data_IF_351981951585
#
_entry.id   IF_351981951585
#
_cell.length_a   1.000
_cell.length_b   1.000
_cell.length_c   1.000
_cell.angle_alpha   90.00
_cell.angle_beta   90.00
_cell.angle_gamma   90.00
#
_symmetry.space_group_name_H-M   'P 1'
#
loop_
_entity.id
_entity.type
_entity.pdbx_description
1 polymer ?
#
# COMPACT_ATOMS: atom_id res chain seq x y z
N UNK A 1 27.87 -29.75 -71.96
CA UNK A 1 26.89 -31.04 -71.81
C UNK A 1 26.47 -30.52 -70.48
N UNK A 2 25.19 -31.04 -70.66
CA UNK A 2 23.55 -30.86 -69.85
C UNK A 2 23.63 -31.66 -68.53
N UNK A 3 22.84 -31.81 -67.51
CA UNK A 3 21.79 -32.24 -67.59
C UNK A 3 21.42 -31.54 -66.06
N UNK A 4 19.77 -30.20 -66.59
CA UNK A 4 18.84 -30.12 -65.50
C UNK A 4 18.30 -31.08 -64.53
N UNK A 5 18.14 -30.63 -63.08
CA UNK A 5 17.12 -30.92 -62.30
C UNK A 5 15.90 -29.99 -61.89
N UNK A 6 14.83 -29.19 -61.81
CA UNK A 6 13.85 -28.47 -61.60
C UNK A 6 13.32 -28.41 -60.64
N UNK A 7 12.90 -27.54 -59.92
CA UNK A 7 11.98 -27.52 -59.11
C UNK A 7 11.41 -26.27 -58.92
N UNK A 8 10.75 -25.84 -59.88
CA UNK A 8 8.83 -25.44 -59.56
C UNK A 8 8.73 -24.38 -58.62
N UNK A 9 8.45 -23.03 -58.46
CA UNK A 9 7.42 -22.81 -58.19
C UNK A 9 7.24 -21.04 -57.89
N UNK A 10 6.47 -20.28 -58.81
CA UNK A 10 6.72 -18.64 -58.47
C UNK A 10 5.23 -18.78 -57.10
N UNK A 11 5.64 -17.59 -56.48
CA UNK A 11 4.72 -17.28 -55.70
C UNK A 11 4.74 -16.12 -55.47
N UNK A 12 4.61 -14.90 -56.19
CA UNK A 12 4.73 -13.32 -56.07
C UNK A 12 3.45 -13.17 -55.89
N UNK A 13 3.54 -13.37 -54.48
CA UNK A 13 2.31 -12.87 -53.76
C UNK A 13 2.19 -11.12 -53.49
N UNK A 14 0.96 -10.59 -54.04
CA UNK A 14 1.47 -8.81 -54.12
C UNK A 14 0.77 -8.54 -52.59
N UNK A 15 1.00 -8.03 -51.55
CA UNK A 15 0.42 -7.11 -50.42
C UNK A 15 -0.76 -6.20 -51.06
N UNK A 16 -1.51 -6.79 -50.74
CA UNK A 16 -3.07 -5.91 -50.59
C UNK A 16 -3.10 -4.95 -49.51
N UNK A 17 -2.61 -3.79 -49.70
CA UNK A 17 -2.51 -2.77 -48.89
C UNK A 17 -4.47 -2.31 -48.59
N UNK A 18 -4.79 -2.59 -47.42
CA UNK A 18 -6.07 -2.62 -47.07
C UNK A 18 -5.96 -1.34 -47.19
N UNK A 19 -7.14 -0.63 -47.92
CA UNK A 19 -7.61 0.47 -48.36
C UNK A 19 -8.17 1.15 -46.84
N UNK A 20 -7.85 2.41 -47.20
CA UNK A 20 -8.11 3.44 -46.22
C UNK A 20 -10.33 3.18 -45.36
N UNK A 21 -10.30 2.36 -44.75
CA UNK A 21 -11.77 2.66 -44.62
C UNK A 21 -11.88 3.73 -43.70
N UNK A 22 -12.32 4.40 -43.91
CA UNK A 22 -13.55 5.86 -43.19
C UNK A 22 -14.20 4.76 -41.90
N UNK A 23 -13.57 5.81 -40.55
CA UNK A 23 -14.64 4.73 -39.38
C UNK A 23 -16.25 5.36 -39.99
N UNK A 24 -16.77 4.45 -39.78
CA UNK A 24 -18.38 4.70 -40.14
C UNK A 24 -18.55 5.19 -38.66
N UNK A 25 -19.20 6.62 -38.98
CA UNK A 25 -19.77 7.47 -37.74
C UNK A 25 -21.26 6.93 -37.59
N UNK A 26 -21.11 5.72 -36.64
CA UNK A 26 -22.35 5.14 -36.61
C UNK A 26 -22.48 5.72 -35.23
N UNK A 27 -23.65 6.98 -35.49
CA UNK A 27 -24.52 7.22 -34.29
C UNK A 27 -25.34 6.02 -33.70
N UNK A 28 -24.73 5.39 -32.77
CA UNK A 28 -25.61 4.32 -31.71
C UNK A 28 -25.96 5.16 -30.81
N UNK A 29 -27.29 5.77 -30.38
CA UNK A 29 -27.85 5.84 -29.16
C UNK A 29 -28.13 4.64 -28.84
N UNK A 30 -27.43 4.11 -27.73
CA UNK A 30 -27.96 2.56 -26.74
C UNK A 30 -29.29 3.13 -26.22
N UNK A 31 -30.48 3.06 -27.26
CA UNK A 31 -31.78 2.95 -26.57
C UNK A 31 -31.71 1.77 -25.51
N UNK A 32 -32.21 2.75 -24.28
CA UNK A 32 -32.40 1.87 -22.90
C UNK A 32 -33.91 1.65 -23.25
N UNK A 33 -34.09 0.80 -23.16
CA UNK A 33 -35.47 0.14 -23.22
C UNK A 33 -36.21 0.60 -21.79
N UNK A 34 -37.13 1.04 -21.80
CA UNK A 34 -37.97 1.62 -20.78
C UNK A 34 -37.56 1.55 -19.63
N UNK A 35 -38.07 2.19 -18.52
CA UNK A 35 -38.00 2.32 -16.98
C UNK A 35 -39.68 2.32 -17.49
N UNK A 36 -39.94 0.76 -16.43
CA UNK A 36 -41.77 0.72 -16.36
C UNK A 36 -42.17 2.44 -15.28
N UNK A 37 -42.63 2.81 -15.76
CA UNK A 37 -43.68 3.98 -14.75
C UNK A 37 -44.36 3.26 -14.20
N UNK A 38 -43.85 2.97 -12.45
CA UNK A 38 -43.96 3.14 -11.17
C UNK A 38 -45.43 3.86 -10.78
N UNK A 39 -45.80 4.43 -11.00
CA UNK A 39 -46.92 5.32 -10.18
C UNK A 39 -47.00 4.42 -8.55
N UNK A 40 -47.05 5.33 -7.91
CA UNK A 40 -47.22 5.09 -5.80
C UNK A 40 -45.72 4.28 -5.44
N UNK A 41 -44.15 5.28 -4.86
CA UNK A 41 -44.19 5.05 -3.78
C UNK A 41 -44.21 6.48 -3.18
N UNK A 42 -44.46 6.77 -2.04
CA UNK A 42 -44.73 8.06 -1.24
C UNK A 42 -43.29 8.06 -0.63
N UNK A 43 -42.96 9.82 -0.52
CA UNK A 43 -41.48 9.87 -0.44
C UNK A 43 -41.85 9.28 1.39
N UNK A 44 -40.62 8.38 1.36
CA UNK A 44 -40.01 8.28 2.60
C UNK A 44 -39.87 9.15 3.70
N UNK A 45 -40.63 9.89 4.70
CA UNK A 45 -40.30 10.98 5.45
C UNK A 45 -38.46 10.20 5.90
N UNK A 46 -37.64 11.55 5.13
CA UNK A 46 -36.45 12.09 5.86
C UNK A 46 -36.14 11.40 7.84
N UNK A 47 -35.54 10.82 8.13
CA UNK A 47 -34.87 10.96 9.46
C UNK A 47 -34.30 12.50 9.76
N UNK A 48 -35.42 13.04 10.97
CA UNK A 48 -34.89 14.55 11.23
C UNK A 48 -33.67 14.61 11.58
N UNK A 49 -32.88 15.78 11.35
CA UNK A 49 -31.40 16.24 11.66
C UNK A 49 -30.51 15.58 13.04
N UNK A 50 -29.89 15.23 12.75
CA UNK A 50 -28.89 14.52 14.21
C UNK A 50 -28.68 16.15 14.92
N UNK A 51 -29.60 16.16 15.97
CA UNK A 51 -29.49 16.99 16.65
C UNK A 51 -28.18 16.58 18.05
N UNK A 52 -27.70 17.47 17.24
CA UNK A 52 -26.17 17.91 18.04
C UNK A 52 -26.28 17.99 19.66
N UNK A 53 -26.86 16.89 20.77
CA UNK A 53 -26.58 17.25 22.30
C UNK A 53 -25.72 18.46 22.54
N UNK A 54 -25.70 19.71 22.17
CA UNK A 54 -25.06 20.15 23.00
C UNK A 54 -24.78 20.23 24.02
N UNK A 55 -24.07 19.67 25.08
CA UNK A 55 -23.84 19.00 26.80
C UNK A 55 -24.20 20.82 27.41
N UNK A 56 -24.88 20.81 28.85
CA UNK A 56 -24.99 22.24 29.51
C UNK A 56 -23.13 22.45 29.80
N UNK A 57 -23.04 23.94 29.66
CA UNK A 57 -21.71 24.13 30.28
C UNK A 57 -22.13 24.32 31.90
N UNK A 58 -21.85 23.56 32.85
CA UNK A 58 -21.39 24.23 34.41
C UNK A 58 -20.38 23.10 34.84
N UNK A 59 -18.98 23.86 34.52
CA UNK A 59 -17.72 23.95 35.64
C UNK A 59 -17.65 22.83 37.11
N UNK A 60 -16.94 22.08 36.97
CA UNK A 60 -16.53 21.97 38.36
C UNK A 60 -14.71 21.45 38.02
N UNK A 61 -13.88 22.30 38.69
CA UNK A 61 -12.55 22.30 38.67
C UNK A 61 -11.85 21.07 38.88
N UNK A 62 -10.88 20.64 38.16
CA UNK A 62 -9.87 19.60 38.09
C UNK A 62 -9.27 20.34 36.87
N UNK A 63 -8.48 21.21 37.86
CA UNK A 63 -7.09 21.38 37.23
C UNK A 63 -6.27 19.96 37.00
N UNK A 64 -5.74 19.82 35.55
CA UNK A 64 -5.17 18.50 36.01
C UNK A 64 -3.63 19.30 36.42
N UNK A 65 -3.10 18.53 37.21
CA UNK A 65 -2.22 18.63 37.76
C UNK A 65 -0.59 18.35 36.84
N UNK A 66 -0.19 19.72 36.73
CA UNK A 66 0.96 20.31 35.81
C UNK A 66 2.47 19.48 36.00
N UNK A 67 2.48 18.61 35.78
CA UNK A 67 3.46 18.32 35.35
C UNK A 67 4.45 17.93 34.04
N UNK A 68 5.31 18.56 33.11
CA UNK A 68 5.77 17.79 32.42
C UNK A 68 5.58 16.17 32.59
N UNK A 69 4.90 14.99 32.00
CA UNK A 69 5.01 13.88 31.26
C UNK A 69 5.92 13.98 30.38
N UNK A 70 7.34 14.04 30.92
CA UNK A 70 8.91 14.10 30.05
C UNK A 70 9.18 12.67 29.96
N UNK A 71 7.96 11.78 30.10
CA UNK A 71 8.01 10.30 29.58
C UNK A 71 8.20 10.53 28.12
N UNK A 72 8.92 11.12 27.46
CA UNK A 72 9.61 10.96 26.25
C UNK A 72 9.75 9.22 26.08
N UNK A 73 8.31 8.41 25.32
CA UNK A 73 9.01 7.15 25.11
C UNK A 73 10.71 7.12 24.46
N UNK A 74 11.20 6.53 25.39
CA UNK A 74 12.37 5.97 25.16
C UNK A 74 13.19 5.81 23.63
N UNK A 75 11.91 5.74 22.86
CA UNK A 75 12.42 5.33 21.26
C UNK A 75 10.89 6.19 20.77
N UNK A 76 11.16 7.53 20.48
CA UNK A 76 9.78 8.04 19.57
C UNK A 76 10.36 7.45 18.07
N UNK A 77 8.98 6.79 17.86
CA UNK A 77 8.79 6.23 16.97
C UNK A 77 8.22 6.91 15.60
N UNK A 78 8.65 7.54 14.53
CA UNK A 78 8.40 8.68 13.35
C UNK A 78 7.87 7.49 12.28
N UNK A 79 6.74 7.85 12.01
CA UNK A 79 6.14 7.67 10.35
C UNK A 79 7.13 8.44 9.04
N UNK A 80 7.74 7.22 8.14
CA UNK A 80 8.16 8.09 6.69
C UNK A 80 7.00 8.75 6.17
N UNK A 81 7.52 9.87 5.64
CA UNK A 81 6.11 10.11 4.78
C UNK A 81 6.65 10.38 3.15
N UNK A 82 8.03 11.09 3.20
CA UNK A 82 9.00 11.47 2.06
C UNK A 82 9.11 10.55 1.00
N UNK A 83 8.93 10.48 0.16
CA UNK A 83 9.33 9.38 -1.25
C UNK A 83 10.99 9.68 -1.50
N UNK A 84 11.61 10.50 -1.45
CA UNK A 84 13.08 10.13 -0.89
C UNK A 84 13.81 9.49 -0.22
N UNK A 85 13.35 9.69 0.63
CA UNK A 85 13.27 8.61 1.94
C UNK A 85 13.21 7.51 1.81
N UNK A 86 12.06 6.86 1.09
CA UNK A 86 11.99 5.35 1.17
C UNK A 86 12.55 4.98 -0.18
N UNK A 87 13.27 6.03 -0.56
CA UNK A 87 14.12 5.27 -2.51
C UNK A 87 15.67 5.07 -1.86
N UNK A 88 15.65 6.38 -0.44
CA UNK A 88 16.74 5.87 0.26
C UNK A 88 17.35 5.22 0.61
N UNK A 89 16.25 4.49 1.70
CA UNK A 89 16.12 3.28 2.19
C UNK A 89 16.38 1.80 1.68
N UNK A 90 15.95 1.99 0.53
CA UNK A 90 15.49 1.17 -0.58
C UNK A 90 16.78 0.27 -0.80
N UNK A 91 18.09 1.38 -1.52
CA UNK A 91 19.16 1.62 -1.75
C UNK A 91 19.96 0.85 -0.48
N UNK A 92 19.48 1.09 0.71
CA UNK A 92 20.65 0.38 1.86
C UNK A 92 20.78 -1.08 1.90
N UNK A 93 20.67 -0.99 2.97
CA UNK A 93 20.74 -2.65 3.49
C UNK A 93 19.28 -3.57 3.40
N UNK A 94 19.27 -4.57 2.95
CA UNK A 94 17.98 -5.45 2.67
C UNK A 94 17.61 -6.77 3.35
N UNK A 95 16.39 -6.94 4.12
CA UNK A 95 16.75 -8.56 4.35
C UNK A 95 15.55 -9.04 4.33
N UNK A 96 15.19 -10.22 3.02
CA UNK A 96 13.80 -10.69 3.09
C UNK A 96 13.79 -12.00 3.86
N UNK A 97 12.54 -11.96 4.31
CA UNK A 97 11.59 -13.15 5.30
C UNK A 97 10.91 -13.79 4.54
N UNK A 98 10.59 -14.65 4.98
CA UNK A 98 9.00 -15.35 4.66
C UNK A 98 7.89 -14.59 4.63
N UNK A 99 7.39 -14.17 5.45
CA UNK A 99 5.98 -12.70 5.75
C UNK A 99 6.52 -11.13 5.55
N UNK A 100 8.07 -10.89 5.26
CA UNK A 100 8.21 -8.97 5.01
C UNK A 100 9.43 -8.94 4.41
N UNK A 101 9.72 -8.13 3.82
CA UNK A 101 11.10 -7.74 3.20
C UNK A 101 11.14 -6.49 4.27
N UNK A 102 12.26 -6.53 4.63
CA UNK A 102 13.27 -5.16 5.80
C UNK A 102 14.19 -4.43 4.46
N UNK A 103 13.97 -3.23 4.95
CA UNK A 103 14.86 -2.47 4.51
C UNK A 103 15.41 -1.15 5.60
N UNK A 104 16.68 -1.54 5.76
CA UNK A 104 17.15 -0.74 6.92
C UNK A 104 18.46 0.63 6.55
N UNK A 105 18.42 1.36 6.72
CA UNK A 105 19.48 2.17 6.39
C UNK A 105 19.47 3.40 7.75
N UNK A 106 21.43 3.11 8.13
CA UNK A 106 21.83 4.26 8.99
C UNK A 106 21.60 5.15 8.52
N UNK A 107 21.41 6.66 8.97
CA UNK A 107 21.02 7.67 9.01
C UNK A 107 23.10 8.48 9.31
N UNK A 108 22.83 9.32 8.39
CA UNK A 108 24.07 10.27 9.00
C UNK A 108 24.05 10.94 10.09
N UNK A 109 25.00 11.19 10.67
CA UNK A 109 24.60 12.28 11.88
C UNK A 109 24.21 13.66 11.82
N UNK A 110 23.40 14.35 12.10
CA UNK A 110 22.38 15.39 12.04
C UNK A 110 21.42 15.42 11.29
N UNK A 111 21.06 14.22 10.55
CA UNK A 111 19.57 14.32 9.55
C UNK A 111 18.55 14.46 10.21
N UNK A 112 18.41 13.52 11.10
CA UNK A 112 17.58 13.71 12.51
C UNK A 112 17.49 12.85 13.63
N UNK A 113 16.87 12.74 14.99
CA UNK A 113 16.99 12.08 16.28
C UNK A 113 15.60 11.33 16.04
N UNK A 114 15.96 10.19 16.58
CA UNK A 114 14.92 9.05 16.90
C UNK A 114 14.51 8.00 15.71
N UNK A 115 13.26 6.85 15.67
CA UNK A 115 13.04 5.82 14.73
C UNK A 115 12.24 6.11 13.79
N UNK A 116 12.70 5.91 12.25
CA UNK A 116 11.69 6.16 11.82
C UNK A 116 11.29 4.68 10.89
N UNK A 117 9.94 4.82 10.43
CA UNK A 117 9.35 3.43 10.24
C UNK A 117 9.00 4.16 8.91
N UNK A 118 8.52 3.19 7.44
CA UNK A 118 7.72 2.99 6.07
C UNK A 118 6.98 1.99 6.05
N UNK A 119 5.81 2.17 5.81
CA UNK A 119 5.50 0.92 5.82
C UNK A 119 4.96 0.52 3.89
N UNK A 120 5.18 -0.38 3.00
CA UNK A 120 4.85 -0.11 1.63
C UNK A 120 4.43 -1.43 1.46
N UNK A 121 2.41 -1.79 0.90
CA UNK A 121 1.96 -3.07 0.46
C UNK A 121 2.01 -2.72 -1.31
N UNK A 122 2.74 -3.31 -2.07
CA UNK A 122 2.39 -3.15 -3.37
C UNK A 122 1.14 -3.76 -3.98
N UNK A 123 0.88 -2.90 -5.21
CA UNK A 123 -0.46 -4.07 -5.48
C UNK A 123 -0.38 -5.57 -5.82
N UNK A 124 0.74 -5.83 -5.91
CA UNK A 124 0.66 -7.16 -5.90
C UNK A 124 0.23 -8.36 -4.53
N UNK A 125 0.05 -7.44 -3.33
CA UNK A 125 -0.42 -8.05 -2.34
C UNK A 125 -1.53 -8.58 -1.88
N UNK A 126 -2.02 -8.36 -2.99
CA UNK A 126 -3.70 -8.55 -3.26
C UNK A 126 -5.06 -7.72 -3.50
N UNK A 127 -6.19 -8.05 -3.10
CA UNK A 127 -7.37 -6.69 -2.97
C UNK A 127 -7.33 -5.69 -2.03
N UNK A 128 -7.85 -4.50 -1.83
CA UNK A 128 -7.62 -3.31 -1.26
C UNK A 128 -7.80 -3.95 0.40
N UNK A 129 -8.95 -4.93 0.71
CA UNK A 129 -8.93 -5.78 2.07
C UNK A 129 -8.10 -6.02 2.34
N UNK A 130 -6.98 -7.25 1.62
CA UNK A 130 -5.91 -7.79 1.60
C UNK A 130 -4.42 -6.85 2.11
N UNK A 131 -4.39 -6.13 1.18
CA UNK A 131 -3.15 -5.04 1.89
C UNK A 131 -3.49 -4.13 2.81
N UNK A 132 -5.11 -3.74 3.18
CA UNK A 132 -5.39 -2.89 4.22
C UNK A 132 -4.79 -3.96 5.46
N UNK A 133 -5.28 -5.45 5.59
CA UNK A 133 -5.37 -6.30 6.47
C UNK A 133 -3.28 -6.02 6.75
N UNK A 134 -2.67 -6.25 5.39
CA UNK A 134 -1.45 -6.47 5.47
C UNK A 134 -0.62 -5.37 6.18
N UNK A 135 -1.02 -4.13 6.03
CA UNK A 135 -0.57 -3.01 6.40
C UNK A 135 -1.12 -2.57 7.66
N UNK A 136 -2.14 -2.66 8.64
CA UNK A 136 -2.87 -2.51 10.10
C UNK A 136 -1.43 -3.96 10.69
N UNK A 137 -1.03 -5.22 9.83
CA UNK A 137 -0.68 -5.94 10.53
C UNK A 137 0.96 -5.23 10.87
N UNK A 138 1.48 -5.17 9.75
CA UNK A 138 2.59 -4.49 9.59
C UNK A 138 2.63 -3.60 10.56
N UNK A 139 2.45 -2.56 11.07
CA UNK A 139 2.07 -1.44 12.03
C UNK A 139 2.33 -1.91 12.80
N UNK A 140 1.23 -3.43 13.59
CA UNK A 140 1.19 -3.75 14.96
C UNK A 140 2.27 -4.42 15.05
N UNK A 141 3.15 -5.24 14.24
CA UNK A 141 4.87 -6.05 14.30
C UNK A 141 5.55 -4.96 14.01
N UNK A 142 5.57 -3.69 14.19
CA UNK A 142 6.35 -2.93 14.05
C UNK A 142 6.46 -1.99 15.31
N UNK A 143 5.23 -2.17 16.15
CA UNK A 143 5.15 -1.40 17.37
C UNK A 143 5.60 -2.06 18.59
N UNK A 144 5.45 -3.43 18.16
CA UNK A 144 5.92 -4.38 19.37
C UNK A 144 7.06 -4.49 19.08
N UNK A 145 7.93 -5.15 17.84
CA UNK A 145 9.48 -5.08 17.63
C UNK A 145 10.16 -3.77 17.82
N UNK A 146 10.02 -2.47 17.01
CA UNK A 146 10.72 -1.79 16.95
C UNK A 146 11.34 -1.23 18.72
N UNK A 147 10.52 -0.89 19.56
CA UNK A 147 10.86 -0.57 20.86
C UNK A 147 11.99 -1.17 21.69
N UNK A 148 11.67 -2.75 21.21
CA UNK A 148 12.70 -3.21 22.10
C UNK A 148 14.21 -3.59 20.85
N UNK A 149 14.29 -3.37 19.43
CA UNK A 149 15.47 -4.03 18.56
C UNK A 149 15.78 -2.91 18.33
N UNK A 150 15.01 -1.31 17.74
CA UNK A 150 15.21 -0.42 16.59
C UNK A 150 16.81 0.43 17.72
N UNK A 151 17.44 0.39 16.52
CA UNK A 151 18.38 1.56 16.99
C UNK A 151 17.74 3.33 16.43
N UNK A 152 18.27 4.08 17.38
CA UNK A 152 18.33 5.37 16.76
C UNK A 152 19.32 6.06 15.88
N UNK A 153 18.91 6.69 14.62
CA UNK A 153 19.22 6.97 13.97
C UNK A 153 19.15 6.77 12.53
N UNK A 154 18.13 5.14 12.98
CA UNK A 154 17.81 4.35 11.64
C UNK A 154 16.60 4.83 10.57
N UNK A 155 16.01 4.43 9.74
CA UNK A 155 15.13 4.28 8.63
C UNK A 155 14.57 2.31 8.70
N UNK A 156 13.58 2.26 8.91
CA UNK A 156 12.81 0.91 8.79
C UNK A 156 11.78 1.29 7.35
N UNK A 157 12.23 0.22 6.78
CA UNK A 157 10.99 0.44 5.49
C UNK A 157 10.22 -0.95 5.56
N UNK A 158 9.00 -1.38 5.86
CA UNK A 158 8.79 -3.06 5.94
C UNK A 158 7.66 -3.11 4.64
N UNK A 159 8.02 -3.83 3.28
CA UNK A 159 7.30 -4.28 2.34
C UNK A 159 6.82 -5.43 2.66
N UNK A 160 5.29 -5.69 2.41
CA UNK A 160 4.34 -6.53 2.12
C UNK A 160 4.86 -7.46 1.27
N UNK A 161 5.15 -8.66 1.64
CA UNK A 161 5.04 -9.67 0.80
C UNK A 161 3.80 -10.15 0.02
N UNK A 162 3.58 -10.54 -1.92
CA UNK A 162 2.72 -10.96 -2.66
C UNK A 162 1.72 -12.24 -1.60
N UNK A 163 0.50 -12.40 -1.21
CA UNK A 163 -0.29 -13.15 -0.60
C UNK A 163 0.03 -13.98 1.01
N UNK A 164 1.11 -13.66 1.08
CA UNK A 164 1.53 -14.16 2.38
C UNK A 164 1.39 -13.36 3.40
N UNK A 165 2.08 -11.94 3.55
CA UNK A 165 1.86 -10.82 4.61
C UNK A 165 0.32 -10.85 5.55
N UNK A 166 -0.04 -10.97 4.43
CA UNK A 166 -2.02 -11.13 4.58
C UNK A 166 -2.59 -12.25 5.28
N UNK A 167 -1.94 -13.51 4.97
CA UNK A 167 -2.21 -14.70 5.89
C UNK A 167 -1.80 -15.19 6.77
N UNK A 168 -0.26 -15.09 6.84
CA UNK A 168 0.35 -15.85 7.71
C UNK A 168 -0.12 -15.61 9.06
N UNK A 169 0.42 -16.61 10.24
CA UNK A 169 0.19 -16.11 11.53
C UNK A 169 0.75 -14.96 11.93
N UNK A 170 0.26 -14.35 12.60
CA UNK A 170 1.20 -13.08 13.36
C UNK A 170 1.86 -13.37 14.11
N UNK A 171 2.13 -14.44 14.99
CA UNK A 171 3.55 -14.92 16.09
C UNK A 171 4.52 -14.83 14.88
N UNK A 172 4.24 -15.66 13.72
CA UNK A 172 5.12 -15.78 12.32
C UNK A 172 5.44 -14.81 12.42
N UNK A 173 5.13 -13.89 11.95
CA UNK A 173 5.19 -12.34 11.64
C UNK A 173 6.56 -11.26 12.23
N UNK A 174 5.73 -11.68 13.40
CA UNK A 174 6.96 -11.46 14.60
C UNK A 174 8.30 -12.06 15.05
N UNK A 175 8.05 -13.05 15.07
CA UNK A 175 9.44 -13.54 14.93
C UNK A 175 10.10 -13.04 13.18
N UNK A 176 9.39 -13.47 12.32
CA UNK A 176 10.22 -13.00 11.03
C UNK A 176 10.75 -11.40 10.99
N UNK A 177 10.27 -10.32 11.53
CA UNK A 177 10.94 -9.48 11.84
C UNK A 177 11.47 -9.29 13.05
N UNK A 178 11.65 -9.80 13.75
CA UNK A 178 13.00 -10.02 15.16
C UNK A 178 14.10 -10.12 13.97
N UNK A 179 14.01 -11.84 13.20
CA UNK A 179 14.56 -12.51 12.39
C UNK A 179 15.79 -11.10 11.92
N UNK A 180 14.78 -10.69 10.87
CA UNK A 180 15.42 -9.57 9.89
C UNK A 180 16.04 -8.17 10.35
N UNK A 181 16.03 -8.05 11.91
CA UNK A 181 16.41 -6.89 12.87
C UNK A 181 17.84 -7.41 12.68
N UNK A 182 17.87 -8.68 13.32
CA UNK A 182 19.08 -8.79 13.77
C UNK A 182 20.47 -9.17 12.55
N UNK A 183 19.61 -9.29 11.59
CA UNK A 183 20.42 -9.73 10.47
C UNK A 183 20.79 -8.20 9.60
N UNK A 184 20.09 -7.16 9.91
CA UNK A 184 19.94 -5.78 9.25
C UNK A 184 21.31 -4.91 10.42
N UNK A 185 20.95 -5.53 11.26
CA UNK A 185 21.98 -4.53 12.48
C UNK A 185 23.34 -5.34 12.59
N UNK A 186 23.41 -7.44 12.20
CA UNK A 186 24.47 -7.52 12.40
C UNK A 186 25.68 -7.49 10.90
#
# INVERSE_FOLDING_TARGET
>A
MAINRRARYEAHVPTIEPGSQEPSRISRTYGHKGWSQDPEQSPRQRPREAERVSAPAVLTDLKPPGGPLTGTPAVSVCVLTKRADFVRASNARRQGTPGIHLQGRKRAEGEAAGIRVGFTCSKKVGNAVARNRAKRRLREVARIVLPEMGLDGWDYVLVGRKDITATLPFDQLIADMRRAMKKVHG
#
